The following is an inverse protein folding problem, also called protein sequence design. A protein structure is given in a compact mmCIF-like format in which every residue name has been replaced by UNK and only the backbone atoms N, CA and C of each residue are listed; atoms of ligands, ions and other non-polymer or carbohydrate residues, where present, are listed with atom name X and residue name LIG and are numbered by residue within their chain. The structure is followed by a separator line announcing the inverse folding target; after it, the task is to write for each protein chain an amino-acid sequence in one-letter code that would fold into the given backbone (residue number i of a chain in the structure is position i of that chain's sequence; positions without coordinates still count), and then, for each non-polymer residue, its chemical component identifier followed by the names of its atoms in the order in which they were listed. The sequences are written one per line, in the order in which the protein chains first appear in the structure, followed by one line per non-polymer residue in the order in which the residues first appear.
data_IF_541251241597
#
_entry.id   IF_541251241597
#
_cell.length_a   1.000
_cell.length_b   1.000
_cell.length_c   1.000
_cell.angle_alpha   90.00
_cell.angle_beta   90.00
_cell.angle_gamma   90.00
#
_symmetry.space_group_name_H-M   'P 1'
#
loop_
_entity.id
_entity.type
_entity.pdbx_description
1 polymer ?
#
# COMPACT_ATOMS: atom_id res chain seq x y z
N UNK A 1 6.69 10.47 10.99
CA UNK A 1 6.01 9.75 9.46
C UNK A 1 4.51 9.76 9.80
N UNK A 2 3.38 9.71 9.07
CA UNK A 2 2.31 10.23 9.36
C UNK A 2 1.70 8.43 9.37
N UNK A 3 1.08 8.16 10.41
CA UNK A 3 0.50 6.58 11.12
C UNK A 3 -0.79 6.30 10.72
N UNK A 4 -1.70 7.21 9.60
CA UNK A 4 -2.51 6.29 9.12
C UNK A 4 -3.87 6.12 9.59
N UNK A 5 -3.59 6.27 11.08
CA UNK A 5 -4.26 5.51 12.17
C UNK A 5 -3.68 4.20 12.21
N UNK A 6 -2.34 3.99 12.51
CA UNK A 6 -2.55 2.15 12.20
C UNK A 6 -1.18 2.32 13.15
N UNK A 7 -1.13 1.24 14.61
CA UNK A 7 -0.36 1.30 15.40
C UNK A 7 1.21 1.22 14.54
N UNK A 8 2.43 1.62 15.47
CA UNK A 8 3.43 1.76 14.83
C UNK A 8 4.10 0.11 14.36
N UNK A 9 3.90 -0.98 15.54
CA UNK A 9 3.65 -2.15 14.99
C UNK A 9 3.91 -2.53 13.94
N UNK A 10 2.25 -2.34 13.43
CA UNK A 10 1.72 -2.33 11.91
C UNK A 10 2.23 -2.03 11.17
N UNK A 11 2.79 -0.49 11.08
CA UNK A 11 3.73 0.52 10.43
C UNK A 11 5.29 -0.56 9.79
N UNK A 12 5.74 -0.58 10.93
CA UNK A 12 7.27 -1.08 10.90
C UNK A 12 6.99 -2.55 10.39
N UNK A 13 6.10 -3.51 10.25
CA UNK A 13 6.20 -4.58 9.40
C UNK A 13 5.40 -4.43 8.28
N UNK A 14 5.13 -3.47 7.66
CA UNK A 14 4.56 -3.36 6.36
C UNK A 14 5.87 -2.57 6.05
N UNK A 15 6.23 -1.54 6.10
CA UNK A 15 7.71 -1.55 6.20
C UNK A 15 8.85 -2.11 5.60
N UNK A 16 9.53 -3.00 6.85
CA UNK A 16 9.98 -4.59 6.61
C UNK A 16 9.62 -5.21 5.53
N UNK A 17 8.37 -5.59 5.05
CA UNK A 17 8.08 -6.46 4.46
C UNK A 17 8.57 -5.49 2.84
N UNK A 18 7.65 -4.64 2.92
CA UNK A 18 8.36 -3.51 1.63
C UNK A 18 9.89 -3.36 1.21
N UNK A 19 10.53 -3.35 2.44
CA UNK A 19 11.96 -3.52 1.98
C UNK A 19 12.71 -4.86 1.58
N UNK A 20 12.16 -5.95 2.01
CA UNK A 20 12.52 -7.14 1.16
C UNK A 20 12.09 -7.89 0.07
N UNK A 21 11.67 -7.06 -0.64
CA UNK A 21 11.12 -6.96 -1.96
C UNK A 21 11.42 -6.02 -2.70
N UNK A 22 12.99 -6.41 -3.43
CA UNK A 22 14.21 -5.40 -4.17
C UNK A 22 12.81 -4.59 -5.46
N UNK A 23 11.95 -5.46 -5.75
CA UNK A 23 11.38 -5.27 -7.25
C UNK A 23 10.34 -3.97 -6.96
N UNK A 24 10.10 -3.99 -5.47
CA UNK A 24 8.72 -2.16 -5.41
C UNK A 24 9.96 -1.44 -5.12
N UNK A 25 9.48 -0.57 -6.21
CA UNK A 25 9.98 0.97 -5.97
C UNK A 25 9.79 1.75 -5.10
N UNK A 26 8.15 1.83 -5.14
CA UNK A 26 7.61 2.80 -4.19
C UNK A 26 6.06 2.31 -3.99
N UNK A 27 5.37 2.55 -2.87
CA UNK A 27 4.43 2.45 -1.97
C UNK A 27 3.80 3.67 -1.59
N UNK A 28 2.57 4.21 -1.86
CA UNK A 28 1.72 4.73 -1.58
C UNK A 28 0.62 4.25 -0.78
N UNK A 29 0.08 4.86 -0.40
CA UNK A 29 -1.28 4.74 0.84
C UNK A 29 -2.08 5.47 0.20
N UNK A 30 -3.49 5.03 -0.22
CA UNK A 30 -4.22 6.02 -0.74
C UNK A 30 -5.50 5.96 0.21
N UNK A 31 -7.16 6.27 -0.50
CA UNK A 31 -8.59 6.10 0.10
C UNK A 31 -8.37 6.82 1.33
N UNK A 32 -9.63 6.08 1.91
CA UNK A 32 -9.80 6.81 3.67
C UNK A 32 -8.60 6.74 4.32
N UNK A 33 -7.63 5.97 4.59
CA UNK A 33 -6.69 6.46 5.56
C UNK A 33 -6.05 7.33 5.20
N UNK A 34 -5.23 7.57 4.11
CA UNK A 34 -4.96 8.52 3.43
C UNK A 34 -5.32 10.51 3.79
N UNK A 35 -6.69 9.94 3.47
CA UNK A 35 -7.40 11.53 3.66
C UNK A 35 -8.03 11.64 5.00
N UNK A 36 -7.84 11.00 6.41
CA UNK A 36 -8.42 10.71 7.37
C UNK A 36 -9.53 10.64 7.46
N UNK A 37 -10.72 10.14 6.74
CA UNK A 37 -11.43 9.79 6.94
C UNK A 37 -11.84 8.15 7.55
N UNK A 38 -10.93 7.45 7.92
CA UNK A 38 -11.12 5.98 8.02
C UNK A 38 -12.10 6.07 9.05
N UNK A 39 -12.20 4.66 9.62
CA UNK A 39 -13.45 4.07 11.00
C UNK A 39 -11.55 2.98 11.47
N UNK A 40 -12.00 2.44 12.62
CA UNK A 40 -11.57 1.23 13.08
C UNK A 40 -11.57 -0.19 11.78
N UNK A 41 -11.19 -0.37 11.57
CA UNK A 41 -10.90 -1.53 10.76
C UNK A 41 -11.44 -1.40 9.54
N UNK A 42 -11.21 -0.27 8.83
CA UNK A 42 -10.99 0.18 7.71
C UNK A 42 -9.56 -0.32 6.77
N UNK A 43 -9.89 -0.94 5.63
CA UNK A 43 -9.06 -1.56 4.66
C UNK A 43 -7.95 -0.43 4.43
N UNK A 44 -6.40 -0.53 4.06
CA UNK A 44 -5.26 -0.38 3.79
C UNK A 44 -5.13 -0.91 2.24
N UNK A 45 -5.26 0.76 1.96
CA UNK A 45 -5.43 0.65 0.33
C UNK A 45 -3.86 1.19 -0.29
N UNK A 46 -3.13 0.39 -0.86
CA UNK A 46 -1.54 0.11 -1.53
C UNK A 46 -1.71 0.46 -2.81
N UNK A 47 -0.88 1.56 -3.52
CA UNK A 47 -0.61 2.29 -4.84
C UNK A 47 0.97 1.89 -4.62
N UNK A 48 1.19 0.56 -5.64
CA UNK A 48 2.64 0.21 -5.86
C UNK A 48 3.33 0.15 -7.23
N UNK A 49 4.50 0.89 -7.10
CA UNK A 49 5.26 0.93 -8.15
C UNK A 49 5.95 0.07 -8.60
N UNK A 50 6.06 -1.19 -9.32
CA UNK A 50 6.85 -1.84 -9.74
C UNK A 50 6.95 -2.34 -11.04
N UNK A 51 8.19 -3.00 -11.75
CA UNK A 51 8.35 -2.98 -13.13
C UNK A 51 8.03 -4.69 -13.01
N UNK A 52 8.02 -5.30 -12.04
CA UNK A 52 7.94 -7.15 -11.93
C UNK A 52 6.69 -7.52 -11.94
N UNK A 53 5.65 -7.13 -12.78
CA UNK A 53 3.95 -7.54 -12.67
C UNK A 53 4.09 -8.67 -11.82
N UNK A 54 4.98 -9.93 -12.45
CA UNK A 54 4.35 -11.02 -11.87
C UNK A 54 4.62 -11.39 -10.76
N UNK A 55 5.55 -11.03 -10.27
CA UNK A 55 5.73 -10.98 -8.43
C UNK A 55 4.61 -10.39 -8.18
N UNK A 56 4.40 -9.02 -8.62
CA UNK A 56 3.41 -8.50 -7.46
C UNK A 56 2.19 -9.44 -7.42
N UNK A 57 1.84 -10.29 -7.89
CA UNK A 57 0.71 -11.04 -7.73
C UNK A 57 0.74 -11.69 -6.34
N UNK A 58 1.63 -12.11 -5.95
CA UNK A 58 2.30 -12.71 -4.87
C UNK A 58 1.64 -11.80 -3.44
N UNK A 59 1.64 -10.43 -3.48
CA UNK A 59 1.85 -9.27 -2.58
C UNK A 59 0.50 -9.39 -1.67
N UNK A 60 -0.69 -9.83 -2.84
CA UNK A 60 -1.53 -9.70 -1.94
C UNK A 60 -1.79 -10.72 -1.26
N UNK A 61 -1.13 -11.78 -1.09
CA UNK A 61 -1.28 -13.03 -0.30
C UNK A 61 -0.20 -12.81 1.21
N UNK A 62 0.85 -12.63 0.53
CA UNK A 62 1.70 -12.36 1.82
C UNK A 62 1.65 -11.25 2.29
N UNK A 63 0.90 -10.28 2.05
CA UNK A 63 0.42 -9.16 3.01
C UNK A 63 -0.79 -9.97 3.65
N UNK A 64 -1.56 -10.54 3.00
CA UNK A 64 -2.78 -11.31 4.37
C UNK A 64 -2.25 -12.56 5.01
N UNK A 65 -0.96 -12.80 4.99
CA UNK A 65 -0.24 -13.78 5.81
C UNK A 65 0.17 -12.83 6.56
N UNK A 66 0.44 -11.68 6.77
CA UNK A 66 1.41 -11.08 8.19
C UNK A 66 0.41 -11.03 9.10
N UNK A 67 1.01 -10.78 10.37
CA UNK A 67 0.49 -10.86 11.65
C UNK A 67 -0.55 -9.16 12.01
N UNK A 68 -1.69 -8.82 11.21
CA UNK A 68 -2.15 -8.14 11.69
C UNK A 68 -3.56 -8.25 11.37
N UNK A 69 -4.70 -7.79 11.74
CA UNK A 69 -5.80 -7.50 11.65
C UNK A 69 -6.25 -6.63 10.46
N UNK A 70 -5.79 -6.58 9.56
CA UNK A 70 -5.85 -5.37 8.43
C UNK A 70 -6.50 -6.29 7.18
N UNK A 71 -7.39 -6.07 6.27
CA UNK A 71 -7.12 -6.28 5.08
C UNK A 71 -6.68 -5.28 4.40
N UNK A 72 -6.03 -5.72 2.91
CA UNK A 72 -4.98 -5.13 2.44
C UNK A 72 -5.96 -5.39 0.78
N UNK A 73 -6.20 -3.91 -0.03
CA UNK A 73 -6.12 -3.72 -1.24
C UNK A 73 -5.41 -2.77 -1.72
N UNK A 74 -4.64 -3.32 -2.58
CA UNK A 74 -3.03 -3.59 -3.48
C UNK A 74 -3.21 -3.46 -4.88
N UNK A 75 -3.10 -2.40 -5.33
CA UNK A 75 -3.14 -2.07 -7.04
C UNK A 75 -1.64 -1.53 -7.52
N UNK A 76 -1.62 -2.35 -8.94
CA UNK A 76 -0.62 -2.03 -9.58
C UNK A 76 -0.29 -0.64 -10.20
N UNK A 77 0.24 0.22 -9.78
CA UNK A 77 0.08 1.50 -10.00
C UNK A 77 0.42 1.45 -11.63
N UNK A 78 1.67 0.62 -12.04
CA UNK A 78 2.22 0.92 -14.01
C UNK A 78 1.42 0.09 -14.67
N UNK A 79 0.49 -1.01 -14.19
CA UNK A 79 -0.48 -1.39 -15.07
C UNK A 79 -1.58 -0.94 -15.42
N UNK A 80 -2.27 0.02 -14.36
CA UNK A 80 -3.59 0.65 -13.63
C UNK A 80 -3.72 1.35 -14.93
N UNK A 81 -5.02 1.08 -15.99
CA UNK A 81 -5.41 1.70 -17.22
C UNK A 81 -7.24 2.52 -16.40
N UNK A 82 -7.82 2.13 -15.45
CA UNK A 82 -8.87 2.95 -14.85
C UNK A 82 -8.41 4.23 -14.36
N UNK A 83 -8.67 5.60 -15.36
CA UNK A 83 -8.40 6.85 -15.24
C UNK A 83 -8.90 7.23 -13.96
N UNK A 84 -10.25 6.68 -13.72
CA UNK A 84 -10.56 7.20 -12.28
C UNK A 84 -9.92 7.17 -10.81
N UNK A 85 -9.76 5.63 -10.75
CA UNK A 85 -8.84 4.85 -10.02
C UNK A 85 -7.82 5.58 -9.80
N UNK A 86 -6.68 6.18 -10.94
CA UNK A 86 -5.53 6.90 -11.15
C UNK A 86 -5.41 8.24 -10.75
N UNK A 87 -6.77 8.83 -11.22
CA UNK A 87 -6.54 9.85 -10.81
C UNK A 87 -6.98 10.45 -9.42
N UNK A 88 -7.76 9.77 -8.47
CA UNK A 88 -7.88 8.99 -7.34
C UNK A 88 -6.66 9.08 -6.40
N UNK A 89 -5.78 8.07 -6.59
CA UNK A 89 -4.45 7.66 -6.52
C UNK A 89 -3.26 9.23 -6.52
N UNK A 90 -3.70 9.56 -7.74
CA UNK A 90 -2.58 10.70 -7.97
C UNK A 90 -3.38 12.05 -6.87
N UNK A 91 -4.05 11.94 -7.03
CA UNK A 91 -4.75 13.65 -5.90
C UNK A 91 -4.51 13.11 -4.56
N UNK A 92 -4.86 11.78 -3.63
CA UNK A 92 -4.82 11.75 -2.51
C UNK A 92 -3.79 10.87 -1.86
N UNK A 93 -2.71 10.31 -2.75
CA UNK A 93 -2.08 9.02 -1.93
C UNK A 93 -0.73 9.90 -1.47
N UNK A 94 -0.35 8.97 -0.43
CA UNK A 94 0.73 9.59 0.49
C UNK A 94 1.56 8.69 0.79
N UNK A 95 3.28 9.14 0.88
CA UNK A 95 4.03 8.18 0.35
C UNK A 95 3.97 6.89 1.80
N UNK A 96 4.41 6.02 1.63
CA UNK A 96 4.59 5.06 2.65
C UNK A 96 5.87 4.63 2.41
N UNK A 97 6.16 3.70 1.84
CA UNK A 97 7.95 3.22 1.43
C UNK A 97 8.48 3.93 0.29
N UNK A 98 9.99 3.99 -0.38
CA UNK A 98 10.16 4.08 -1.10
C UNK A 98 11.65 3.55 -0.83
N UNK A 99 12.11 2.67 -2.70
CA UNK A 99 13.39 2.08 -1.86
C UNK A 99 14.57 3.46 -1.99
N UNK A 100 15.35 2.89 -1.39
CA UNK A 100 16.69 3.78 -1.62
C UNK A 100 17.60 3.61 -2.62
#
# INVERSE_FOLDING_TARGET
MENFGLPERTINQLLEYFRSKPFIEKVCIYGSRAKGTFQNGSDIDFAIWTDDHENFLRIWGELDDLSTPYMFDVTDYNLLTHDKLKNSIDKDCKLFYQKS
#
